data_IF_663845236003
#
_entry.id   IF_663845236003
#
_cell.length_a   1.000
_cell.length_b   1.000
_cell.length_c   1.000
_cell.angle_alpha   90.00
_cell.angle_beta   90.00
_cell.angle_gamma   90.00
#
_symmetry.space_group_name_H-M   'P 1'
#
loop_
_entity.id
_entity.type
_entity.pdbx_description
1 polymer ?
#
# COMPACT_ATOMS: atom_id res chain seq x y z
N UNK A 1 -2.72 -6.87 -19.55
CA UNK A 1 -2.78 -7.48 -18.50
C UNK A 1 -3.03 -6.43 -17.62
N UNK A 2 -4.67 -6.67 -17.67
CA UNK A 2 -5.61 -5.36 -16.61
C UNK A 2 -4.78 -5.50 -14.99
N UNK A 3 -5.01 -3.89 -15.08
CA UNK A 3 -4.10 -3.35 -13.67
C UNK A 3 -5.49 -3.36 -12.38
N UNK A 4 -4.60 -4.18 -11.64
CA UNK A 4 -6.31 -4.44 -10.38
C UNK A 4 -5.34 -4.09 -8.90
N UNK A 5 -6.37 -3.81 -8.02
CA UNK A 5 -5.85 -3.31 -6.62
C UNK A 5 -5.41 -5.04 -5.91
N UNK A 6 -4.07 -4.47 -5.37
CA UNK A 6 -3.22 -5.17 -4.42
C UNK A 6 -3.93 -5.72 -3.59
N UNK A 7 -4.60 -6.43 -2.83
CA UNK A 7 -5.46 -6.65 -1.46
C UNK A 7 -4.50 -6.69 -0.49
N UNK A 8 -5.25 -6.84 0.43
CA UNK A 8 -4.80 -6.73 2.11
C UNK A 8 -4.04 -8.23 2.51
N UNK A 9 -4.52 -8.81 1.54
CA UNK A 9 -4.89 -10.59 2.14
C UNK A 9 -2.76 -10.72 1.31
N UNK A 10 -2.90 -10.13 0.21
CA UNK A 10 -1.48 -10.58 -0.49
C UNK A 10 -0.44 -9.72 0.83
N UNK A 11 -0.50 -8.97 1.08
CA UNK A 11 0.64 -7.77 2.13
C UNK A 11 0.65 -8.79 2.69
N UNK A 12 -0.25 -9.41 3.64
CA UNK A 12 -0.24 -10.65 4.78
C UNK A 12 -0.22 -11.82 4.56
N UNK A 13 0.24 -12.17 3.37
CA UNK A 13 0.89 -13.30 2.73
C UNK A 13 2.20 -12.97 3.29
N UNK A 14 2.70 -11.99 2.33
CA UNK A 14 4.20 -11.55 2.04
C UNK A 14 4.51 -11.44 3.75
N UNK A 15 3.71 -10.61 4.58
CA UNK A 15 4.38 -10.07 6.13
C UNK A 15 4.24 -11.74 6.46
N UNK A 16 3.68 -13.15 6.50
CA UNK A 16 3.91 -14.30 7.20
C UNK A 16 4.77 -15.03 6.70
N UNK A 17 5.04 -14.88 5.29
CA UNK A 17 6.21 -15.86 4.68
C UNK A 17 7.50 -15.48 4.95
N UNK A 18 7.56 -13.93 5.20
CA UNK A 18 9.23 -13.20 5.09
C UNK A 18 9.20 -12.82 6.98
N UNK A 19 8.63 -13.09 7.74
CA UNK A 19 8.54 -12.43 9.25
C UNK A 19 8.57 -11.02 9.21
N UNK A 20 7.79 -10.17 8.62
CA UNK A 20 7.91 -8.78 8.95
C UNK A 20 6.43 -8.64 9.58
N UNK A 21 6.70 -7.13 10.57
CA UNK A 21 5.28 -6.90 11.28
C UNK A 21 4.86 -6.17 10.19
N UNK A 22 5.13 -5.03 9.16
CA UNK A 22 4.52 -3.96 8.46
C UNK A 22 5.07 -4.32 7.30
N UNK A 23 4.10 -3.82 6.25
CA UNK A 23 4.49 -3.95 4.80
C UNK A 23 3.33 -2.91 4.52
N UNK A 24 4.23 -2.61 3.49
CA UNK A 24 3.80 -0.95 2.26
C UNK A 24 4.18 -1.42 0.90
N UNK A 25 2.77 -1.86 0.51
CA UNK A 25 3.29 -1.96 -1.42
C UNK A 25 2.74 -0.53 -1.91
N UNK A 26 3.69 -0.41 -2.95
CA UNK A 26 2.90 0.24 -3.60
C UNK A 26 3.46 0.10 -5.62
N UNK A 27 2.08 0.01 -6.06
CA UNK A 27 2.45 -0.55 -7.24
C UNK A 27 2.14 0.49 -8.53
N UNK A 28 2.83 0.43 -9.68
CA UNK A 28 2.87 1.75 -10.27
C UNK A 28 2.29 1.39 -11.68
N UNK A 29 1.64 1.59 -12.50
CA UNK A 29 1.88 1.61 -13.92
C UNK A 29 1.95 2.44 -14.63
N UNK A 30 3.48 2.84 -15.40
CA UNK A 30 3.45 4.23 -16.30
C UNK A 30 3.08 4.04 -17.21
N UNK A 31 2.53 5.60 -18.03
CA UNK A 31 2.09 5.92 -19.77
C UNK A 31 1.05 6.30 -19.63
N UNK A 32 0.29 6.29 -20.31
CA UNK A 32 -1.24 6.86 -20.88
C UNK A 32 -1.95 5.91 -20.21
N UNK A 33 -2.67 6.28 -19.33
CA UNK A 33 -3.53 5.55 -18.50
C UNK A 33 -3.39 4.98 -17.45
N UNK A 34 -2.06 5.51 -16.93
CA UNK A 34 -1.81 4.77 -15.38
C UNK A 34 -1.79 4.88 -14.62
N UNK A 35 -1.66 4.33 -13.46
CA UNK A 35 -2.39 4.22 -12.11
C UNK A 35 -1.44 4.07 -10.87
N UNK A 36 -1.41 4.46 -9.82
CA UNK A 36 -0.49 4.06 -8.67
C UNK A 36 -1.99 3.29 -7.46
N UNK A 37 -1.24 2.46 -6.96
CA UNK A 37 -2.30 2.69 -5.87
C UNK A 37 -1.14 1.71 -4.46
N UNK A 38 -1.48 1.87 -3.46
CA UNK A 38 -0.96 1.23 -1.85
C UNK A 38 -1.52 0.09 -1.45
N UNK A 39 -1.05 -0.45 -0.82
CA UNK A 39 -1.63 -1.29 -0.12
C UNK A 39 -0.63 -1.23 1.38
N UNK A 40 -1.27 -1.18 2.23
CA UNK A 40 -0.89 -1.57 3.89
C UNK A 40 -1.46 -2.66 4.56
N UNK A 41 -0.24 -2.95 5.84
CA UNK A 41 -0.65 -4.21 6.47
C UNK A 41 0.23 -4.37 7.60
N UNK A 42 -0.36 -4.51 8.52
CA UNK A 42 0.32 -4.57 9.76
C UNK A 42 -0.56 -5.43 10.83
N UNK A 43 0.16 -6.38 11.36
CA UNK A 43 0.22 -7.50 12.41
C UNK A 43 -0.73 -7.10 13.61
N UNK A 44 -0.76 -6.30 13.72
CA UNK A 44 -1.85 -5.43 15.04
C UNK A 44 -1.79 -4.28 14.93
N UNK A 45 -2.93 -3.07 15.40
CA UNK A 45 -3.77 -2.24 15.19
C UNK A 45 -2.46 -1.06 15.53
N UNK A 46 -1.55 -1.08 16.38
CA UNK A 46 -0.64 -0.18 16.66
C UNK A 46 0.14 -0.28 14.98
N UNK A 47 0.41 -1.43 14.72
CA UNK A 47 1.27 -1.57 13.22
C UNK A 47 0.71 -1.61 12.28
N UNK A 48 -0.45 -1.54 12.32
CA UNK A 48 -1.53 -1.23 11.22
C UNK A 48 -1.13 0.19 10.85
N UNK A 49 -1.41 1.05 12.05
CA UNK A 49 -1.27 2.78 11.73
C UNK A 49 -0.22 3.19 11.11
N UNK A 50 1.16 2.64 11.91
CA UNK A 50 2.39 2.61 11.78
C UNK A 50 2.63 2.63 9.99
N UNK A 51 1.82 1.53 9.20
CA UNK A 51 2.23 1.06 7.87
C UNK A 51 1.30 2.34 7.50
N UNK A 52 0.26 2.70 7.78
CA UNK A 52 -0.92 3.78 7.08
C UNK A 52 -0.47 4.73 6.99
N UNK A 53 0.63 5.57 8.02
CA UNK A 53 1.32 6.73 8.25
C UNK A 53 2.54 6.59 6.97
N UNK A 54 3.05 5.58 6.92
CA UNK A 54 4.27 5.33 6.29
C UNK A 54 3.75 5.67 4.20
N UNK A 55 2.48 4.70 4.12
CA UNK A 55 1.77 4.66 3.15
C UNK A 55 1.36 6.05 2.50
N UNK A 56 0.63 6.88 3.59
CA UNK A 56 0.54 8.27 3.10
C UNK A 56 1.39 9.16 3.02
N UNK A 57 2.74 9.24 3.56
CA UNK A 57 3.47 9.99 4.08
C UNK A 57 4.29 9.72 2.04
N UNK A 58 4.17 8.31 1.48
CA UNK A 58 4.80 7.98 0.21
C UNK A 58 4.09 8.82 -0.95
N UNK A 59 2.96 8.94 -0.61
CA UNK A 59 1.58 8.94 -1.13
C UNK A 59 1.76 10.71 -1.53
N UNK A 60 1.84 11.66 -0.49
CA UNK A 60 1.77 12.80 -0.53
C UNK A 60 3.09 13.31 -0.29
N UNK A 61 3.90 13.11 0.09
CA UNK A 61 5.51 13.77 0.36
C UNK A 61 6.06 13.34 -0.80
N UNK A 62 6.58 12.33 -1.07
CA UNK A 62 7.29 11.88 -1.88
C UNK A 62 6.58 11.28 -3.45
N UNK A 63 5.01 10.89 -3.74
CA UNK A 63 4.50 10.48 -5.23
C UNK A 63 3.87 11.41 -5.22
N UNK A 64 3.87 12.63 -4.58
CA UNK A 64 2.88 14.20 -4.88
C UNK A 64 1.59 13.74 -5.30
N UNK A 65 0.90 13.14 -4.81
CA UNK A 65 -0.47 12.59 -5.16
C UNK A 65 -1.34 13.50 -4.36
N UNK A 66 -2.50 14.35 -5.59
CA UNK A 66 -2.79 15.43 -4.98
C UNK A 66 -4.42 15.26 -5.08
N UNK A 67 -4.99 13.98 -5.72
CA UNK A 67 -6.39 13.44 -4.85
C UNK A 67 -5.72 11.90 -4.69
N UNK A 68 -6.76 11.45 -4.10
CA UNK A 68 -6.59 9.80 -3.39
C UNK A 68 -6.92 8.71 -4.69
N UNK A 69 -5.81 8.26 -4.89
CA UNK A 69 -5.23 7.50 -6.12
C UNK A 69 -6.40 5.88 -5.74
N UNK A 70 -5.95 5.15 -5.35
CA UNK A 70 -6.70 3.94 -4.91
C UNK A 70 -5.48 3.64 -3.14
N UNK A 71 -5.78 3.18 -2.55
CA UNK A 71 -5.26 2.90 -1.20
C UNK A 71 -5.95 1.48 -0.43
N UNK A 72 -5.59 0.85 -0.62
CA UNK A 72 -6.18 -0.71 0.81
C UNK A 72 -5.63 -0.85 1.85
N UNK A 73 -5.90 -0.50 3.06
CA UNK A 73 -5.31 -0.56 4.23
C UNK A 73 -5.89 -1.29 5.23
N UNK A 74 -5.75 -1.09 6.60
CA UNK A 74 -6.21 -2.05 7.67
C UNK A 74 -6.09 -0.33 8.92
N UNK A 75 -6.74 -0.46 9.44
CA UNK A 75 -7.05 1.00 10.20
C UNK A 75 -7.31 0.54 11.41
#
# INVERSE_FOLDING_TARGET
>A
MKTRDIPISAAKEIAERYGYDQIVIIGRKVGIGGREHCTTYGVDKPNCDVAAKIGNFLKYKIMKWETEQSMTGER
#
